data_IF_931995655447
#
_entry.id   IF_931995655447
#
_cell.length_a   1.000
_cell.length_b   1.000
_cell.length_c   1.000
_cell.angle_alpha   90.00
_cell.angle_beta   90.00
_cell.angle_gamma   90.00
#
_symmetry.space_group_name_H-M   'P 1'
#
loop_
_entity.id
_entity.type
_entity.pdbx_description
1 polymer ?
#
# COMPACT_ATOMS: atom_id res chain seq x y z
N UNK A 1 -12.66 9.60 -34.82
CA UNK A 1 -12.24 10.58 -34.01
C UNK A 1 -11.16 11.62 -34.21
N UNK A 2 -10.89 12.49 -35.03
CA UNK A 2 -10.00 13.57 -35.32
C UNK A 2 -8.93 13.47 -34.23
N UNK A 3 -7.78 13.38 -33.81
CA UNK A 3 -7.00 13.19 -32.56
C UNK A 3 -5.66 14.80 -33.35
N UNK A 4 -6.77 15.58 -32.73
CA UNK A 4 -5.45 16.95 -32.58
C UNK A 4 -5.30 17.10 -31.62
N UNK A 5 -3.87 17.29 -32.24
CA UNK A 5 -2.42 17.60 -30.88
C UNK A 5 -2.97 18.11 -30.43
N UNK A 6 -2.95 18.56 -29.45
CA UNK A 6 -3.27 19.85 -28.26
C UNK A 6 -2.10 20.18 -28.28
N UNK A 7 -1.54 21.76 -28.97
CA UNK A 7 -0.10 22.51 -28.08
C UNK A 7 -0.12 22.49 -26.92
N UNK A 8 1.16 22.43 -26.61
CA UNK A 8 1.54 22.30 -24.83
C UNK A 8 1.14 24.50 -24.89
N UNK A 9 0.94 24.63 -23.89
CA UNK A 9 0.30 26.42 -23.04
C UNK A 9 1.58 25.81 -22.15
N UNK A 10 2.06 27.05 -21.67
CA UNK A 10 2.94 27.93 -20.86
C UNK A 10 1.62 27.74 -19.87
N UNK A 11 2.21 27.76 -18.59
CA UNK A 11 1.20 27.75 -17.50
C UNK A 11 2.19 28.40 -16.17
N UNK A 12 1.60 29.39 -15.79
CA UNK A 12 2.67 29.61 -14.34
C UNK A 12 2.57 28.52 -13.55
N UNK A 13 3.52 28.40 -12.70
CA UNK A 13 3.77 27.23 -11.80
C UNK A 13 2.97 27.98 -10.50
N UNK A 14 3.02 29.18 -10.42
CA UNK A 14 1.97 29.29 -8.92
C UNK A 14 0.28 29.35 -9.44
N UNK A 15 -0.21 29.04 -10.52
CA UNK A 15 -1.56 28.06 -10.90
C UNK A 15 -1.42 26.75 -10.89
N UNK A 16 -0.41 26.21 -10.73
CA UNK A 16 -0.54 24.61 -10.71
C UNK A 16 -0.65 24.02 -9.67
N UNK A 17 -1.62 23.33 -9.11
CA UNK A 17 -1.83 22.53 -8.03
C UNK A 17 -1.63 20.73 -7.81
N UNK A 18 -0.75 20.25 -7.17
CA UNK A 18 -0.85 19.02 -7.11
C UNK A 18 -2.51 18.32 -6.87
N UNK A 19 -2.65 16.68 -7.42
CA UNK A 19 -4.05 16.39 -7.27
C UNK A 19 -4.36 16.22 -5.96
N UNK A 20 -5.27 16.86 -5.57
CA UNK A 20 -5.34 16.44 -4.17
C UNK A 20 -5.81 14.88 -3.50
N UNK A 21 -5.15 14.15 -2.69
CA UNK A 21 -4.86 12.61 -2.56
C UNK A 21 -4.43 12.17 -3.24
N UNK A 22 -3.07 12.72 -4.01
CA UNK A 22 -2.01 12.20 -4.68
C UNK A 22 -1.70 11.17 -3.77
N UNK A 23 -1.92 9.59 -4.28
CA UNK A 23 -1.50 8.45 -3.55
C UNK A 23 -0.22 7.96 -3.73
N UNK A 24 0.64 8.60 -4.37
CA UNK A 24 2.01 8.60 -4.74
C UNK A 24 2.90 9.82 -4.17
N UNK A 25 4.11 9.07 -3.41
CA UNK A 25 4.84 10.20 -2.62
C UNK A 25 6.08 10.79 -3.37
N UNK A 26 6.10 12.00 -3.38
CA UNK A 26 7.17 12.75 -4.34
C UNK A 26 8.54 12.37 -3.20
N UNK A 27 9.14 12.25 -3.71
CA UNK A 27 10.62 12.05 -2.74
C UNK A 27 11.86 13.01 -3.17
N UNK A 28 12.31 13.87 -2.35
CA UNK A 28 13.60 13.90 -2.71
C UNK A 28 14.68 13.46 -2.40
N UNK A 29 15.66 12.53 -3.33
CA UNK A 29 16.08 11.37 -3.50
C UNK A 29 17.24 12.47 -4.51
N UNK A 30 18.13 11.06 -4.74
CA UNK A 30 19.17 11.28 -5.79
C UNK A 30 18.33 11.71 -7.54
N UNK A 31 17.54 11.15 -7.43
CA UNK A 31 17.14 11.07 -9.06
C UNK A 31 16.25 12.23 -9.24
N UNK A 32 15.55 13.01 -8.08
CA UNK A 32 15.33 14.02 -7.92
C UNK A 32 16.03 15.46 -7.67
N UNK A 33 17.01 15.18 -7.60
CA UNK A 33 18.32 16.16 -7.51
C UNK A 33 19.12 16.15 -9.33
N UNK A 34 19.40 14.74 -9.99
CA UNK A 34 19.32 14.70 -11.27
C UNK A 34 17.81 15.50 -12.11
N UNK A 35 17.06 15.42 -11.95
CA UNK A 35 15.72 16.05 -12.45
C UNK A 35 15.71 17.68 -12.31
N UNK A 36 16.20 17.83 -11.20
CA UNK A 36 16.30 19.15 -10.92
C UNK A 36 17.04 20.13 -12.24
N UNK A 37 18.36 19.24 -11.99
CA UNK A 37 19.78 19.87 -12.89
C UNK A 37 19.35 19.73 -14.40
N UNK A 38 18.53 18.56 -14.53
CA UNK A 38 18.30 18.13 -16.12
C UNK A 38 16.85 19.34 -16.26
N UNK A 39 16.33 19.80 -15.44
CA UNK A 39 15.50 20.87 -15.79
C UNK A 39 15.80 22.68 -15.66
N UNK A 40 17.23 22.52 -15.12
CA UNK A 40 17.55 23.92 -15.04
C UNK A 40 18.37 24.07 -16.23
N UNK A 41 18.69 22.77 -16.94
CA UNK A 41 19.77 23.03 -18.19
C UNK A 41 18.96 22.55 -19.00
N UNK A 42 18.12 22.10 -19.54
CA UNK A 42 16.94 21.53 -20.86
C UNK A 42 15.47 22.30 -20.87
N UNK A 43 15.60 22.67 -19.30
CA UNK A 43 13.88 23.21 -19.30
C UNK A 43 13.03 21.96 -19.15
N UNK A 44 11.56 22.09 -19.48
CA UNK A 44 10.72 20.24 -19.11
C UNK A 44 10.62 20.31 -20.61
N UNK A 45 11.19 19.29 -21.01
CA UNK A 45 11.14 18.80 -22.48
C UNK A 45 9.90 17.90 -22.72
N UNK A 46 9.26 17.30 -21.64
CA UNK A 46 8.00 16.73 -21.78
C UNK A 46 6.86 17.39 -21.10
N UNK A 47 5.84 17.78 -21.24
CA UNK A 47 4.60 18.91 -20.82
C UNK A 47 4.12 17.84 -19.51
N UNK A 48 3.66 18.71 -19.02
CA UNK A 48 2.56 18.32 -17.77
C UNK A 48 1.10 18.20 -18.19
N UNK A 49 0.31 16.88 -17.65
CA UNK A 49 -1.12 16.64 -17.71
C UNK A 49 -1.76 17.53 -16.77
N UNK A 50 -2.43 18.68 -17.36
CA UNK A 50 -3.57 19.19 -16.47
C UNK A 50 -4.77 19.55 -16.73
N UNK A 51 -5.54 19.02 -15.35
CA UNK A 51 -7.48 19.94 -15.71
C UNK A 51 -7.79 21.57 -15.07
N UNK A 52 -8.38 21.73 -15.62
CA UNK A 52 -8.53 23.28 -14.58
C UNK A 52 -9.72 22.90 -13.50
N UNK A 53 -9.45 23.51 -12.72
CA UNK A 53 -10.19 23.65 -11.52
C UNK A 53 -11.26 24.57 -11.52
N UNK A 54 -12.26 23.98 -10.86
CA UNK A 54 -13.81 24.53 -11.35
C UNK A 54 -13.86 25.53 -10.61
N UNK A 55 -14.48 26.65 -11.13
CA UNK A 55 -14.82 28.10 -10.77
C UNK A 55 -13.11 28.98 -9.73
N UNK A 56 -12.22 28.88 -10.55
CA UNK A 56 -10.65 29.32 -10.17
C UNK A 56 -10.06 29.38 -11.69
N UNK A 57 -9.01 29.71 -11.38
CA UNK A 57 -7.90 30.35 -12.95
C UNK A 57 -7.14 29.28 -12.60
N UNK A 58 -6.92 28.01 -11.72
CA UNK A 58 -5.70 27.22 -10.89
C UNK A 58 -5.96 25.74 -11.73
N UNK A 59 -5.09 25.04 -11.93
CA UNK A 59 -5.02 24.00 -12.99
C UNK A 59 -4.28 22.65 -11.92
N UNK A 60 -5.09 21.70 -11.77
CA UNK A 60 -4.94 20.49 -10.98
C UNK A 60 -3.96 19.53 -11.99
N UNK A 61 -2.60 18.96 -11.44
CA UNK A 61 -1.58 18.80 -12.24
C UNK A 61 -2.23 17.01 -11.85
N UNK A 62 -2.83 16.71 -13.45
CA UNK A 62 -2.85 14.90 -13.40
C UNK A 62 -1.55 14.08 -13.54
N UNK A 63 -0.91 14.72 -14.51
CA UNK A 63 0.36 13.64 -14.97
C UNK A 63 1.57 14.76 -14.68
N UNK A 64 2.64 14.40 -13.93
CA UNK A 64 3.94 15.01 -13.71
C UNK A 64 4.03 15.92 -13.01
N UNK A 65 3.91 15.05 -11.43
CA UNK A 65 3.84 15.52 -10.15
C UNK A 65 5.40 15.66 -9.74
N UNK A 66 6.27 14.46 -10.11
CA UNK A 66 7.90 14.87 -10.12
C UNK A 66 8.58 15.86 -10.57
N UNK A 67 8.01 16.39 -11.37
CA UNK A 67 8.28 17.11 -12.84
C UNK A 67 7.95 18.74 -11.88
N UNK A 68 7.07 18.80 -11.58
CA UNK A 68 5.86 20.18 -11.44
C UNK A 68 7.07 20.40 -9.99
N UNK A 69 7.05 19.66 -9.10
CA UNK A 69 8.31 19.53 -7.82
C UNK A 69 9.71 20.22 -8.29
N UNK A 70 10.06 19.42 -9.45
CA UNK A 70 11.53 19.87 -9.38
C UNK A 70 11.57 21.00 -10.30
N UNK A 71 10.64 21.89 -10.97
CA UNK A 71 10.36 23.38 -11.30
C UNK A 71 10.50 23.81 -10.59
N UNK A 72 10.05 23.71 -9.51
CA UNK A 72 9.49 24.57 -8.11
C UNK A 72 11.09 24.37 -7.43
N UNK A 73 11.48 23.48 -6.94
CA UNK A 73 13.19 23.65 -6.66
C UNK A 73 14.00 24.59 -7.64
N UNK A 74 13.66 24.32 -8.98
CA UNK A 74 14.76 24.93 -9.92
C UNK A 74 14.54 26.85 -10.14
N UNK A 75 13.56 26.70 -9.94
CA UNK A 75 12.55 28.09 -9.86
C UNK A 75 12.23 28.69 -10.91
N UNK A 76 11.94 27.52 -11.74
CA UNK A 76 10.99 27.72 -13.17
C UNK A 76 9.52 28.39 -12.71
N UNK A 77 9.36 29.41 -13.62
CA UNK A 77 8.35 30.70 -13.39
C UNK A 77 7.25 29.65 -14.22
N UNK A 78 6.91 29.56 -15.15
CA UNK A 78 6.15 28.81 -16.03
C UNK A 78 6.78 27.24 -16.90
N UNK A 79 5.15 26.73 -16.65
CA UNK A 79 5.53 24.99 -17.28
C UNK A 79 4.92 24.75 -18.17
N UNK A 80 5.60 24.08 -19.69
CA UNK A 80 4.54 23.81 -20.69
C UNK A 80 3.55 22.60 -20.00
N UNK A 81 2.21 22.85 -20.39
CA UNK A 81 1.27 21.42 -19.62
C UNK A 81 -0.10 21.43 -20.75
N UNK A 82 -0.12 20.42 -20.83
CA UNK A 82 -1.63 19.85 -21.85
C UNK A 82 -2.82 20.32 -21.12
N UNK A 83 -3.60 20.96 -21.54
CA UNK A 83 -5.07 21.10 -20.56
C UNK A 83 -5.84 20.13 -21.14
N UNK A 84 -6.67 19.48 -19.99
CA UNK A 84 -7.68 18.75 -20.30
C UNK A 84 -8.84 19.20 -19.44
N UNK A 85 -9.95 19.09 -20.24
CA UNK A 85 -11.06 19.46 -19.79
C UNK A 85 -12.00 17.90 -19.86
N UNK A 86 -11.17 17.71 -18.05
CA UNK A 86 -11.93 16.14 -17.74
C UNK A 86 -12.23 16.33 -16.33
N UNK A 87 -13.10 16.01 -15.63
CA UNK A 87 -14.06 15.74 -14.39
C UNK A 87 -13.08 15.39 -13.47
N UNK A 88 -13.18 15.09 -12.25
CA UNK A 88 -12.34 14.99 -10.91
C UNK A 88 -12.07 13.12 -10.81
N UNK A 89 -12.98 12.32 -11.06
CA UNK A 89 -12.89 10.97 -11.16
C UNK A 89 -12.24 10.48 -12.43
N UNK A 90 -12.75 10.87 -13.78
CA UNK A 90 -11.94 10.87 -14.63
C UNK A 90 -10.05 11.24 -14.19
N UNK A 91 -9.92 12.26 -13.85
CA UNK A 91 -8.68 12.79 -13.59
C UNK A 91 -7.97 11.98 -12.49
N UNK A 92 -8.85 11.33 -11.33
CA UNK A 92 -8.38 10.22 -9.98
C UNK A 92 -8.02 8.69 -11.23
N UNK A 93 -9.09 8.37 -11.80
CA UNK A 93 -8.53 7.44 -12.55
C UNK A 93 -7.04 7.64 -13.73
N UNK A 94 -6.57 8.10 -14.15
CA UNK A 94 -5.86 9.08 -14.56
C UNK A 94 -4.71 8.74 -14.14
N UNK A 95 -4.49 9.45 -12.72
CA UNK A 95 -3.47 9.76 -12.18
C UNK A 95 -3.00 8.56 -11.82
N UNK A 96 -4.33 7.54 -11.56
CA UNK A 96 -3.59 6.31 -10.49
C UNK A 96 -2.74 5.46 -11.71
N UNK A 97 -4.08 5.22 -13.34
CA UNK A 97 -3.43 4.26 -14.19
C UNK A 97 -2.14 4.94 -14.88
N UNK A 98 -1.47 6.11 -15.09
CA UNK A 98 -0.33 6.40 -15.01
C UNK A 98 0.54 6.48 -14.22
N UNK A 99 0.53 5.78 -13.02
CA UNK A 99 1.80 5.34 -11.75
C UNK A 99 1.85 3.93 -11.53
N UNK A 100 0.49 3.39 -11.67
CA UNK A 100 0.94 1.59 -11.05
C UNK A 100 1.61 0.44 -12.21
N UNK A 101 2.30 1.17 -13.30
CA UNK A 101 2.95 0.18 -13.80
C UNK A 101 4.48 0.99 -13.64
N UNK A 102 4.90 1.58 -12.46
CA UNK A 102 6.14 1.92 -11.94
C UNK A 102 6.53 0.55 -11.47
N UNK A 103 7.66 0.11 -11.55
CA UNK A 103 8.58 -0.93 -11.24
C UNK A 103 8.27 -1.29 -9.40
N UNK A 104 8.81 0.04 -8.94
CA UNK A 104 9.00 0.36 -7.52
C UNK A 104 7.64 1.08 -6.92
N UNK A 105 6.16 0.67 -6.54
CA UNK A 105 5.29 0.96 -5.68
C UNK A 105 4.99 0.19 -4.30
N UNK A 106 5.18 1.29 -3.41
CA UNK A 106 5.06 0.90 -1.84
C UNK A 106 3.55 0.44 -1.57
N UNK A 107 3.30 -0.41 -0.51
CA UNK A 107 1.90 -1.35 -0.43
C UNK A 107 1.42 -0.11 0.17
N UNK A 108 1.42 0.79 0.69
CA UNK A 108 0.55 2.07 1.25
C UNK A 108 0.63 2.77 -0.06
N UNK A 109 1.15 3.36 -1.32
CA UNK A 109 0.77 4.11 -2.39
C UNK A 109 -0.08 3.27 -2.92
N UNK A 110 0.11 1.44 -2.68
CA UNK A 110 -1.05 0.96 -3.93
C UNK A 110 -2.40 0.96 -2.94
N UNK A 111 -2.73 0.88 -1.76
CA UNK A 111 -3.85 0.74 -1.07
C UNK A 111 -4.46 1.68 -1.26
N UNK A 112 -3.89 3.44 -1.20
CA UNK A 112 -4.52 4.34 -1.14
C UNK A 112 -5.16 4.72 -3.37
N UNK A 113 -4.05 4.07 -3.65
CA UNK A 113 -4.27 4.04 -5.60
C UNK A 113 -5.76 3.29 -5.60
N UNK A 114 -5.37 2.45 -5.41
CA UNK A 114 -6.42 1.26 -5.38
C UNK A 114 -8.15 2.15 -4.82
N UNK A 115 -8.39 2.67 -3.44
CA UNK A 115 -9.33 3.63 -2.79
C UNK A 115 -9.80 4.75 -3.61
N UNK A 116 -8.53 5.58 -3.96
CA UNK A 116 -8.67 6.84 -5.10
C UNK A 116 -9.82 6.35 -6.31
N UNK A 117 -8.99 4.91 -6.74
CA UNK A 117 -9.26 4.80 -8.22
C UNK A 117 -11.14 4.28 -8.16
N UNK A 118 -10.94 3.13 -7.10
CA UNK A 118 -12.24 2.65 -6.21
C UNK A 118 -13.60 3.46 -6.64
N UNK A 119 -13.14 4.44 -5.73
CA UNK A 119 -14.15 5.54 -5.29
C UNK A 119 -14.16 6.52 -6.74
N UNK A 120 -13.68 6.81 -7.33
CA UNK A 120 -13.96 7.32 -8.98
C UNK A 120 -14.80 6.41 -9.77
N UNK A 121 -14.39 5.31 -9.71
CA UNK A 121 -15.14 4.20 -10.67
C UNK A 121 -16.69 4.12 -10.19
N UNK A 122 -16.81 4.09 -8.35
CA UNK A 122 -18.17 3.99 -8.12
C UNK A 122 -18.77 5.49 -8.29
N UNK A 123 -18.22 6.90 -8.52
CA UNK A 123 -19.11 7.78 -8.85
C UNK A 123 -19.23 7.53 -9.97
N UNK A 124 -18.60 7.45 -10.68
CA UNK A 124 -19.03 7.31 -12.23
C UNK A 124 -20.41 6.54 -12.57
N UNK A 125 -20.05 5.30 -11.93
CA UNK A 125 -21.55 4.08 -12.25
C UNK A 125 -22.91 4.80 -11.59
N UNK A 126 -22.63 5.80 -10.91
CA UNK A 126 -23.89 6.20 -10.25
C UNK A 126 -24.27 7.45 -10.94
N UNK A 127 -23.80 7.99 -12.15
CA UNK A 127 -23.93 8.65 -13.01
C UNK A 127 -24.55 8.11 -13.77
N UNK A 128 -24.50 6.90 -14.46
CA UNK A 128 -24.91 5.93 -15.46
C UNK A 128 -26.20 5.11 -15.20
N UNK A 129 -27.18 5.21 -14.27
CA UNK A 129 -28.05 5.31 -14.22
C UNK A 129 -28.62 3.88 -13.66
N UNK A 130 -26.85 2.97 -13.17
CA UNK A 130 -26.87 1.29 -12.43
C UNK A 130 -27.70 1.79 -11.13
N UNK A 131 -28.85 1.64 -10.90
CA UNK A 131 -29.74 1.61 -9.76
C UNK A 131 -29.41 0.26 -8.39
N UNK A 132 -28.45 0.47 -7.97
CA UNK A 132 -28.12 -0.25 -6.67
C UNK A 132 -26.86 0.00 -5.80
N UNK A 133 -26.65 0.74 -4.61
CA UNK A 133 -25.97 1.53 -4.32
C UNK A 133 -24.77 -0.50 -3.42
N UNK A 134 -25.07 -1.09 -3.78
CA UNK A 134 -24.79 -2.57 -3.11
C UNK A 134 -23.74 -3.17 -4.67
N UNK A 135 -24.26 -2.42 -5.60
CA UNK A 135 -23.68 -3.02 -7.08
C UNK A 135 -22.70 -2.52 -7.46
N UNK A 136 -22.24 -1.14 -7.43
CA UNK A 136 -21.21 -0.15 -7.89
C UNK A 136 -20.12 -0.47 -7.45
N UNK A 137 -19.81 -0.44 -5.72
CA UNK A 137 -18.64 -0.88 -4.96
C UNK A 137 -17.93 -2.78 -5.43
N UNK A 138 -18.45 -3.79 -5.99
CA UNK A 138 -18.24 -4.85 -6.55
C UNK A 138 -17.19 -4.93 -7.48
N UNK A 139 -18.33 -3.89 -8.62
CA UNK A 139 -17.98 -3.80 -9.90
C UNK A 139 -16.61 -2.84 -9.93
N UNK A 140 -16.48 -2.17 -8.96
CA UNK A 140 -14.89 -1.05 -9.11
C UNK A 140 -14.31 -1.99 -9.04
N UNK A 141 -14.12 -2.93 -7.57
CA UNK A 141 -13.04 -3.78 -7.36
C UNK A 141 -12.36 -5.02 -8.16
N UNK A 142 -13.33 -5.60 -9.28
CA UNK A 142 -13.22 -6.51 -10.18
C UNK A 142 -12.43 -5.94 -11.55
N UNK A 143 -13.13 -4.36 -11.59
CA UNK A 143 -12.12 -3.92 -12.87
C UNK A 143 -10.69 -3.68 -12.92
N UNK A 144 -10.83 -2.85 -11.62
CA UNK A 144 -9.04 -2.74 -10.95
C UNK A 144 -8.28 -4.41 -10.88
N UNK A 145 -8.92 -5.01 -10.25
CA UNK A 145 -8.59 -6.89 -10.24
C UNK A 145 -8.39 -7.21 -11.66
N UNK A 146 -9.11 -7.15 -12.46
CA UNK A 146 -8.81 -7.26 -14.28
C UNK A 146 -7.80 -6.99 -14.82
N UNK A 147 -7.76 -5.39 -14.39
CA UNK A 147 -7.10 -4.29 -15.22
C UNK A 147 -5.02 -4.65 -14.50
N UNK A 148 -4.78 -4.64 -12.89
CA UNK A 148 -3.62 -5.50 -12.92
C UNK A 148 -3.40 -7.18 -12.47
N UNK A 149 -4.42 -7.55 -13.24
CA UNK A 149 -4.10 -8.74 -13.35
C UNK A 149 -4.56 -9.59 -11.71
N UNK A 150 -5.12 -8.99 -10.78
CA UNK A 150 -5.39 -9.57 -9.68
C UNK A 150 -6.32 -10.27 -8.94
N UNK A 151 -6.20 -10.79 -7.92
CA UNK A 151 -7.88 -10.90 -7.82
C UNK A 151 -8.80 -9.61 -6.78
N UNK A 152 -10.10 -9.54 -7.37
CA UNK A 152 -10.42 -8.79 -6.44
C UNK A 152 -10.40 -8.58 -5.13
N UNK A 153 -10.58 -10.01 -4.47
CA UNK A 153 -9.88 -9.55 -2.85
C UNK A 153 -8.49 -9.50 -2.55
N UNK A 154 -7.67 -9.40 -3.48
CA UNK A 154 -6.21 -8.98 -3.26
C UNK A 154 -6.73 -7.19 -3.26
N UNK A 155 -7.71 -6.81 -4.55
CA UNK A 155 -7.40 -5.22 -4.60
C UNK A 155 -8.74 -4.65 -3.13
N UNK A 156 -9.18 -5.89 -2.49
CA UNK A 156 -9.98 -5.06 -1.45
C UNK A 156 -8.88 -5.32 -0.59
N UNK A 157 -8.20 -6.55 -0.15
CA UNK A 157 -7.41 -6.18 1.11
C UNK A 157 -6.30 -5.10 0.76
N UNK A 158 -6.07 -4.52 0.18
CA UNK A 158 -5.36 -3.12 -0.48
C UNK A 158 -5.84 -1.78 0.31
N UNK A 159 -7.01 -2.13 -0.52
CA UNK A 159 -7.96 -0.99 -0.34
C UNK A 159 -7.94 -0.79 1.67
N UNK A 160 -8.21 -1.92 1.54
CA UNK A 160 -8.17 -2.01 3.60
C UNK A 160 -6.93 -1.33 4.74
N UNK A 161 -6.17 -1.34 3.89
CA UNK A 161 -4.78 -1.03 4.52
C UNK A 161 -4.85 0.49 4.83
N UNK A 162 -6.01 1.45 4.14
CA UNK A 162 -6.02 2.80 3.86
C UNK A 162 -6.40 3.34 5.37
N UNK A 163 -6.86 2.11 6.40
CA UNK A 163 -7.43 2.65 7.74
C UNK A 163 -6.40 2.21 8.65
N UNK A 164 -5.07 1.80 8.39
CA UNK A 164 -4.17 1.92 9.58
C UNK A 164 -3.09 3.26 9.94
N UNK A 165 -3.21 3.30 10.99
CA UNK A 165 -2.66 4.06 11.22
C UNK A 165 -1.24 4.63 10.43
N UNK A 166 -0.45 5.76 10.38
CA UNK A 166 0.57 5.73 9.80
C UNK A 166 1.47 5.41 9.28
N UNK A 167 2.05 4.37 11.04
CA UNK A 167 3.38 4.14 11.60
C UNK A 167 3.28 2.85 10.74
N UNK A 168 1.88 2.27 10.71
CA UNK A 168 1.80 1.02 10.47
C UNK A 168 2.04 0.90 9.35
N UNK A 169 1.29 1.89 8.12
CA UNK A 169 1.41 1.94 7.07
C UNK A 169 3.43 2.09 6.85
N UNK A 170 3.74 2.94 7.39
CA UNK A 170 5.67 3.01 7.40
C UNK A 170 5.96 1.30 7.27
N UNK A 171 5.82 1.07 7.96
CA UNK A 171 6.36 -0.20 8.81
C UNK A 171 6.27 -1.14 7.76
N UNK A 172 5.13 -1.46 7.27
CA UNK A 172 4.55 -1.71 5.86
C UNK A 172 5.56 -1.54 4.86
N UNK A 173 5.50 -0.13 4.68
CA UNK A 173 6.50 0.43 3.69
C UNK A 173 8.12 -0.28 3.94
N UNK A 174 8.04 -0.19 4.79
CA UNK A 174 9.51 -0.49 5.00
C UNK A 174 9.74 -2.59 5.26
N UNK A 175 8.77 -2.76 5.07
CA UNK A 175 9.06 -4.59 4.79
C UNK A 175 8.62 -5.14 5.98
N UNK A 176 8.70 -5.00 7.39
CA UNK A 176 8.82 -4.84 8.58
C UNK A 176 7.35 -5.87 9.13
N UNK A 177 6.38 -5.06 8.28
CA UNK A 177 5.05 -5.85 8.40
C UNK A 177 4.07 -6.66 7.23
N UNK A 178 3.96 -7.86 7.54
CA UNK A 178 3.53 -8.75 6.04
C UNK A 178 2.43 -8.14 5.46
N UNK A 179 1.73 -7.95 4.48
CA UNK A 179 -0.20 -7.35 3.95
C UNK A 179 -0.30 -8.38 4.78
N UNK A 180 -0.50 -9.56 5.05
CA UNK A 180 -2.05 -10.15 5.53
C UNK A 180 -1.86 -9.58 7.21
N UNK A 181 -0.77 -9.53 7.65
CA UNK A 181 -0.46 -8.88 9.19
C UNK A 181 -1.35 -7.26 9.61
N UNK A 182 -0.86 -6.79 8.14
CA UNK A 182 -1.64 -5.03 8.00
C UNK A 182 -3.02 -5.34 7.99
N UNK A 183 -3.82 -6.28 7.00
CA UNK A 183 -4.92 -6.24 7.28
C UNK A 183 -5.44 -6.97 8.08
N UNK A 184 -5.41 -7.81 8.54
CA UNK A 184 -5.77 -8.01 10.39
C UNK A 184 -5.89 -6.90 11.58
N UNK A 185 -4.85 -6.16 11.13
CA UNK A 185 -4.63 -4.78 12.20
C UNK A 185 -5.57 -3.56 11.46
N UNK A 186 -5.96 -3.93 10.59
CA UNK A 186 -6.41 -2.56 10.21
C UNK A 186 -8.14 -2.64 10.06
N UNK A 187 -8.48 -3.70 10.99
CA UNK A 187 -9.58 -3.80 11.29
C UNK A 187 -10.13 -3.26 12.87
N UNK A 188 -8.69 -3.29 13.42
CA UNK A 188 -8.87 -2.68 14.86
C UNK A 188 -9.05 -0.76 14.97
N UNK A 189 -9.79 -0.78 15.85
CA UNK A 189 -9.60 0.80 15.60
C UNK A 189 -8.36 1.56 16.47
N UNK A 190 -8.51 2.87 15.98
CA UNK A 190 -7.02 3.38 16.13
C UNK A 190 -6.15 3.39 17.87
N UNK A 191 -7.26 3.38 18.48
CA UNK A 191 -6.85 3.56 19.89
C UNK A 191 -5.86 1.97 20.40
N UNK A 192 -6.36 0.73 19.69
CA UNK A 192 -6.08 -0.37 19.65
C UNK A 192 -4.99 -0.53 18.80
N UNK A 193 -5.10 -0.23 17.66
CA UNK A 193 -3.45 0.24 16.62
C UNK A 193 -2.34 1.09 17.28
N UNK A 194 -2.99 1.62 18.37
CA UNK A 194 -1.59 2.30 19.22
C UNK A 194 -1.04 1.85 20.09
N UNK A 195 -1.88 1.25 20.77
CA UNK A 195 -1.34 0.11 21.79
C UNK A 195 -0.82 -1.22 20.94
N UNK A 196 -1.46 -1.92 20.04
CA UNK A 196 -0.17 -2.51 19.11
C UNK A 196 0.73 -2.04 19.04
N UNK A 197 1.07 -1.08 18.64
CA UNK A 197 2.27 -0.20 18.29
C UNK A 197 3.32 0.13 19.51
N UNK A 198 2.44 0.36 20.40
CA UNK A 198 3.63 0.46 21.25
C UNK A 198 4.06 -0.80 21.85
N UNK A 199 2.97 -2.00 21.98
CA UNK A 199 3.69 -3.20 22.26
C UNK A 199 4.81 -3.43 21.44
N UNK A 200 4.89 -3.02 20.30
CA UNK A 200 5.65 -3.33 19.31
C UNK A 200 6.95 -2.97 19.52
N UNK A 201 6.56 -1.40 20.27
CA UNK A 201 8.27 -0.81 20.51
C UNK A 201 8.74 -1.46 22.46
N UNK A 202 7.73 -2.26 22.79
CA UNK A 202 8.34 -2.51 24.22
C UNK A 202 9.17 -3.60 23.98
N UNK A 203 8.59 -4.85 23.18
CA UNK A 203 8.88 -6.07 22.90
C UNK A 203 9.75 -6.29 21.78
N UNK A 204 10.56 -5.41 21.16
CA UNK A 204 11.54 -5.14 20.36
C UNK A 204 10.84 -5.98 19.03
N UNK A 205 9.73 -6.01 18.40
CA UNK A 205 8.52 -7.07 17.35
C UNK A 205 7.86 -6.81 16.89
N UNK A 206 7.35 -6.83 15.98
CA UNK A 206 5.94 -6.46 14.96
C UNK A 206 5.27 -8.10 15.26
N UNK A 207 3.63 -8.10 15.07
CA UNK A 207 2.83 -8.74 15.20
C UNK A 207 3.01 -10.34 14.30
N UNK A 208 2.77 -11.16 14.66
CA UNK A 208 2.84 -12.41 13.42
C UNK A 208 1.51 -12.17 13.18
N UNK A 209 1.19 -12.90 11.97
CA UNK A 209 -0.32 -13.19 11.17
C UNK A 209 -0.83 -13.80 12.53
N UNK A 210 -0.86 -14.72 12.98
CA UNK A 210 -1.76 -15.03 14.12
C UNK A 210 -1.88 -14.28 15.12
N UNK A 211 -1.00 -13.34 15.90
CA UNK A 211 -1.10 -12.71 16.67
C UNK A 211 -2.39 -11.37 16.55
N UNK A 212 -1.95 -11.17 15.22
CA UNK A 212 -3.09 -9.80 14.58
C UNK A 212 -4.43 -10.46 14.70
N UNK A 213 -4.41 -11.50 14.00
CA UNK A 213 -5.56 -12.60 13.47
C UNK A 213 -6.94 -12.22 14.62
N UNK A 214 -5.96 -12.94 15.62
CA UNK A 214 -6.22 -13.19 17.41
C UNK A 214 -6.95 -11.44 18.12
N UNK A 215 -6.38 -10.83 17.75
CA UNK A 215 -6.86 -9.30 18.26
C UNK A 215 -7.46 -8.99 17.12
N UNK A 216 -7.90 -9.11 16.22
CA UNK A 216 -9.30 -9.03 14.57
C UNK A 216 -10.21 -9.64 15.36
N UNK A 217 -9.72 -11.00 16.28
CA UNK A 217 -11.31 -11.77 16.53
C UNK A 217 -11.88 -10.97 17.64
N UNK A 218 -11.11 -10.61 19.08
CA UNK A 218 -11.27 -10.42 20.15
C UNK A 218 -12.00 -9.15 20.12
N UNK A 219 -11.35 -8.54 19.19
CA UNK A 219 -12.09 -7.06 18.71
C UNK A 219 -13.61 -7.14 18.17
N UNK A 220 -13.81 -8.23 16.89
CA UNK A 220 -15.13 -7.93 16.84
C UNK A 220 -16.09 -8.75 18.00
N UNK A 221 -15.16 -9.69 19.20
CA UNK A 221 -16.17 -10.18 19.78
C UNK A 221 -16.37 -9.08 21.04
N UNK A 222 -15.98 -7.89 20.73
CA UNK A 222 -16.00 -6.56 22.06
C UNK A 222 -15.00 -7.33 23.39
N UNK A 223 -14.40 -8.11 23.04
CA UNK A 223 -13.39 -8.60 24.49
C UNK A 223 -11.93 -8.20 24.30
N UNK A 224 -11.47 -7.46 23.19
CA UNK A 224 -9.92 -7.00 23.17
C UNK A 224 -10.07 -5.57 24.25
N UNK A 225 -8.79 -5.73 25.05
CA UNK A 225 -8.64 -5.07 25.98
C UNK A 225 -6.99 -4.90 25.73
N UNK A 226 -6.73 -3.69 26.28
CA UNK A 226 -5.10 -3.23 26.69
C UNK A 226 -4.36 -4.49 27.10
N UNK A 227 -4.81 -4.92 28.31
CA UNK A 227 -4.49 -6.20 28.91
C UNK A 227 -3.88 -7.65 27.72
N UNK A 228 -5.37 -7.66 27.06
CA UNK A 228 -5.20 -9.03 26.17
C UNK A 228 -4.34 -8.63 24.91
N UNK A 229 -4.16 -7.33 24.27
CA UNK A 229 -3.43 -6.89 23.51
C UNK A 229 -1.86 -7.40 23.96
N UNK A 230 -1.12 -6.57 25.05
CA UNK A 230 -0.24 -6.96 25.73
C UNK A 230 0.42 -8.72 26.24
N UNK A 231 -0.86 -9.59 26.54
CA UNK A 231 -0.66 -10.53 26.59
C UNK A 231 -0.21 -11.32 25.29
N UNK A 232 -1.04 -11.05 24.13
CA UNK A 232 -1.23 -11.58 22.47
C UNK A 232 0.62 -11.05 22.58
N UNK A 233 0.71 -10.15 22.65
CA UNK A 233 1.95 -9.48 22.13
C UNK A 233 3.41 -10.21 22.55
N UNK A 234 3.53 -10.58 24.38
CA UNK A 234 4.61 -10.69 25.27
C UNK A 234 4.68 -12.65 24.69
N UNK A 235 3.52 -13.01 23.44
CA UNK A 235 3.74 -14.42 23.62
C UNK A 235 4.81 -14.95 22.56
N UNK A 236 5.81 -15.73 22.86
CA UNK A 236 7.06 -16.24 21.90
C UNK A 236 6.24 -16.58 20.51
N UNK A 237 6.74 -16.32 19.36
CA UNK A 237 6.56 -16.31 18.12
C UNK A 237 6.83 -18.51 18.18
N UNK A 238 5.56 -18.59 17.63
CA UNK A 238 6.32 -20.00 16.60
C UNK A 238 7.40 -20.44 16.07
N UNK A 239 8.16 -19.28 15.17
CA UNK A 239 9.35 -19.11 14.68
C UNK A 239 10.55 -18.74 15.76
N UNK A 240 10.28 -17.99 16.97
CA UNK A 240 11.50 -17.85 17.43
C UNK A 240 11.76 -18.93 18.67
N UNK A 241 10.93 -20.03 18.54
CA UNK A 241 10.89 -21.42 19.40
C UNK A 241 12.40 -22.12 18.92
N UNK A 242 13.40 -21.89 19.08
CA UNK A 242 14.46 -22.90 19.09
C UNK A 242 13.85 -23.91 18.53
N UNK A 243 14.33 -24.25 17.81
CA UNK A 243 14.25 -25.56 16.86
C UNK A 243 15.56 -26.02 16.17
N UNK A 244 15.61 -27.52 16.09
CA UNK A 244 16.47 -27.89 15.90
C UNK A 244 16.24 -28.70 14.94
N UNK A 245 16.27 -28.46 13.57
CA UNK A 245 15.70 -29.02 12.36
C UNK A 245 17.87 -29.92 12.65
N UNK A 246 17.40 -31.44 12.57
CA UNK A 246 18.69 -32.63 12.25
C UNK A 246 17.64 -33.12 11.04
N UNK A 247 18.62 -32.91 10.14
CA UNK A 247 17.67 -33.93 8.54
C UNK A 247 18.04 -35.23 8.97
N UNK A 248 16.85 -36.05 8.83
CA UNK A 248 16.59 -36.87 8.95
C UNK A 248 17.03 -38.37 8.41
N UNK A 249 18.08 -37.83 7.02
CA UNK A 249 18.66 -38.60 6.54
C UNK A 249 20.30 -38.95 7.59
N UNK A 250 20.61 -37.58 8.41
CA UNK A 250 21.52 -38.08 9.03
C UNK A 250 21.40 -38.95 10.46
N UNK A 251 20.46 -38.85 11.15
CA UNK A 251 20.22 -39.54 12.66
C UNK A 251 19.35 -41.28 11.73
N UNK A 252 18.50 -41.07 10.90
CA UNK A 252 17.98 -42.36 10.27
C UNK A 252 19.27 -43.44 10.61
N UNK A 253 20.50 -43.45 10.38
CA UNK A 253 21.07 -44.15 10.36
C UNK A 253 21.63 -44.94 11.87
N UNK A 254 21.43 -44.17 13.01
CA UNK A 254 21.52 -44.77 14.44
C UNK A 254 20.07 -45.43 14.68
N UNK A 255 18.73 -45.42 13.86
CA UNK A 255 18.04 -45.99 14.62
C UNK A 255 17.26 -47.09 13.50
N UNK A 256 16.36 -48.68 14.16
CA UNK A 256 16.00 -49.35 13.56
C UNK A 256 15.44 -49.61 12.20
N UNK A 257 15.68 -50.03 11.29
CA UNK A 257 14.82 -49.88 9.75
C UNK A 257 13.37 -50.43 10.29
N UNK A 258 12.50 -48.81 9.80
CA UNK A 258 10.97 -49.46 10.09
C UNK A 258 10.44 -48.55 11.41
N UNK A 259 11.39 -47.29 11.88
CA UNK A 259 10.71 -46.54 13.18
C UNK A 259 10.52 -45.52 12.16
N UNK A 260 9.18 -45.03 12.47
CA UNK A 260 8.52 -43.66 12.18
C UNK A 260 9.36 -42.39 12.62
N UNK A 261 8.71 -41.24 11.66
CA UNK A 261 9.56 -40.09 12.21
C UNK A 261 9.55 -39.37 13.79
N UNK A 262 8.07 -39.73 14.04
CA UNK A 262 7.75 -39.54 15.01
C UNK A 262 8.31 -40.71 16.60
N UNK A 263 8.66 -41.90 16.25
CA UNK A 263 9.49 -42.58 17.33
C UNK A 263 10.78 -42.49 17.53
N UNK A 264 11.38 -41.96 16.18
CA UNK A 264 13.25 -40.91 16.76
C UNK A 264 13.31 -40.07 17.37
N UNK A 265 11.64 -38.83 17.38
CA UNK A 265 11.30 -37.93 17.81
C UNK A 265 11.72 -38.59 19.15
N UNK A 266 10.60 -39.32 19.47
CA UNK A 266 10.31 -40.09 20.84
C UNK A 266 11.47 -40.62 21.82
N UNK A 267 12.35 -41.35 20.77
CA UNK A 267 13.74 -42.32 21.26
C UNK A 267 14.85 -41.07 21.62
N UNK A 268 15.00 -40.28 20.83
CA UNK A 268 16.03 -38.70 20.68
C UNK A 268 15.41 -37.85 22.16
N UNK A 269 14.28 -37.71 23.06
CA UNK A 269 14.02 -37.34 23.34
C UNK A 269 13.97 -38.13 24.96
N UNK A 270 13.54 -38.91 24.60
CA UNK A 270 14.22 -40.23 26.31
C UNK A 270 15.31 -40.40 26.20
N UNK A 271 16.65 -39.90 25.44
CA UNK A 271 17.69 -40.24 25.75
C UNK A 271 18.40 -39.13 26.20
N UNK A 272 17.75 -37.69 25.89
CA UNK A 272 18.32 -36.72 26.33
C UNK A 272 17.67 -36.62 27.73
N UNK A 273 16.49 -36.97 28.45
CA UNK A 273 15.94 -37.14 29.82
C UNK A 273 16.96 -38.15 30.57
N UNK A 274 17.95 -38.97 29.89
CA UNK A 274 18.71 -39.91 30.87
C UNK A 274 19.91 -39.02 31.37
N UNK A 275 19.65 -37.65 31.16
CA UNK A 275 21.10 -36.99 31.65
C UNK A 275 20.80 -36.31 32.77
#
# INVERSE_FOLDING_TARGET
MKNTMKKPVAIPVEKLRPFDGHPFKVKDDDEMNTLIESIQTQGILSPLIVRPIENTEEYEVVSGHRRLHAAQKAGITEIPALIYAIDRDAAAIAVVDSNLHREHILPSEKAFAYKLKADALKHQGQRTDITSEQIAPKLSTEVIGEQEGISKDTVKRYIRLTYLIPEFLEKMDQGEIALSVGVELSFLDESSQREVLEQCAINDCTPSYSQAWRMHKADREGTLTTAAIQTIMSEEKANQKARLKIPMERIRKYFPQGYTAAQIEDAVVKLCERD
#
